data_IF_345239850113
#
_entry.id   IF_345239850113
#
_cell.length_a   1.000
_cell.length_b   1.000
_cell.length_c   1.000
_cell.angle_alpha   90.00
_cell.angle_beta   90.00
_cell.angle_gamma   90.00
#
_symmetry.space_group_name_H-M   'P 1'
#
loop_
_entity.id
_entity.type
_entity.pdbx_description
1 polymer ?
#
# COMPACT_ATOMS: atom_id res chain seq x y z
N UNK A 1 37.39 -18.60 30.98
CA UNK A 1 36.69 -19.25 30.24
C UNK A 1 35.98 -18.28 28.59
N UNK A 2 36.85 -17.70 27.74
CA UNK A 2 36.70 -17.45 26.71
C UNK A 2 35.63 -18.06 25.50
N UNK A 3 34.68 -17.66 25.40
CA UNK A 3 33.97 -18.28 24.00
C UNK A 3 34.29 -17.07 23.18
N UNK A 4 34.79 -17.96 21.89
CA UNK A 4 34.77 -17.65 20.51
C UNK A 4 33.58 -18.03 19.93
N UNK A 5 33.10 -16.99 19.59
CA UNK A 5 31.15 -16.37 18.82
C UNK A 5 31.81 -16.71 16.89
N UNK A 6 31.37 -17.69 16.63
CA UNK A 6 31.86 -18.32 15.32
C UNK A 6 30.83 -17.70 14.39
N UNK A 7 30.78 -17.08 13.58
CA UNK A 7 29.78 -16.33 12.71
C UNK A 7 29.83 -16.87 11.49
N UNK A 8 28.91 -17.58 10.76
CA UNK A 8 29.00 -18.45 9.22
C UNK A 8 29.77 -17.44 8.43
N UNK A 9 30.45 -18.54 7.39
CA UNK A 9 30.60 -17.49 6.58
C UNK A 9 30.45 -16.79 5.70
N UNK A 10 30.36 -15.33 5.62
CA UNK A 10 29.92 -14.38 4.78
C UNK A 10 29.90 -14.46 3.69
N UNK A 11 29.44 -15.32 2.82
CA UNK A 11 29.72 -15.30 1.77
C UNK A 11 29.32 -14.28 0.90
N UNK A 12 30.29 -13.40 -0.01
CA UNK A 12 29.65 -12.13 -0.99
C UNK A 12 28.41 -12.49 -1.69
N UNK A 13 27.65 -11.75 -1.34
CA UNK A 13 26.19 -11.51 -2.51
C UNK A 13 26.22 -10.39 -3.36
N UNK A 14 26.89 -10.72 -4.53
CA UNK A 14 27.18 -9.70 -5.57
C UNK A 14 25.50 -9.59 -5.92
N UNK A 15 24.73 -7.96 -5.33
CA UNK A 15 23.57 -7.76 -5.64
C UNK A 15 23.42 -7.02 -6.85
N UNK A 16 24.31 -6.90 -7.40
CA UNK A 16 24.47 -6.53 -9.19
C UNK A 16 24.63 -7.55 -10.31
N UNK A 17 24.37 -9.09 -9.79
CA UNK A 17 24.32 -9.66 -10.74
C UNK A 17 23.01 -10.24 -11.46
N UNK A 18 22.87 -9.67 -12.16
CA UNK A 18 20.89 -10.20 -12.76
C UNK A 18 20.86 -11.75 -13.36
N UNK A 19 22.09 -11.92 -13.28
CA UNK A 19 21.72 -13.81 -13.67
C UNK A 19 22.04 -14.66 -12.33
N UNK A 20 22.21 -14.06 -11.06
CA UNK A 20 21.86 -15.31 -10.17
C UNK A 20 20.18 -15.44 -10.22
N UNK A 21 19.76 -16.36 -10.70
CA UNK A 21 18.13 -16.73 -10.79
C UNK A 21 17.50 -16.41 -8.98
N UNK A 22 17.69 -15.53 -7.76
CA UNK A 22 16.29 -14.94 -7.30
C UNK A 22 15.51 -14.83 -7.91
N UNK A 23 14.38 -15.58 -8.03
CA UNK A 23 12.92 -15.04 -8.67
C UNK A 23 12.58 -14.11 -7.64
N UNK A 24 12.50 -12.91 -8.49
CA UNK A 24 12.15 -11.55 -7.25
C UNK A 24 10.89 -11.71 -6.76
N UNK A 25 10.45 -12.31 -5.53
CA UNK A 25 9.03 -12.47 -4.84
C UNK A 25 8.31 -11.46 -5.56
N UNK A 26 7.81 -12.32 -6.41
CA UNK A 26 6.23 -11.35 -6.72
C UNK A 26 5.19 -10.74 -5.72
N UNK A 27 5.72 -11.22 -4.27
CA UNK A 27 5.00 -10.04 -3.40
C UNK A 27 4.87 -8.78 -3.92
N UNK A 28 3.89 -8.21 -4.00
CA UNK A 28 3.66 -7.00 -4.04
C UNK A 28 4.24 -6.22 -2.84
N UNK A 29 5.58 -5.73 -2.64
CA UNK A 29 6.43 -4.75 -1.39
C UNK A 29 5.32 -3.56 -1.10
N UNK A 30 3.83 -3.11 -1.75
CA UNK A 30 3.23 -2.44 -0.72
C UNK A 30 2.33 -3.03 0.72
N UNK A 31 3.16 -3.14 1.62
CA UNK A 31 2.29 -3.31 3.06
C UNK A 31 0.77 -2.86 3.49
N UNK A 32 0.58 -1.00 2.55
CA UNK A 32 -0.60 -0.92 2.23
C UNK A 32 -1.18 -0.65 1.08
N UNK A 33 -1.20 -2.09 0.48
CA UNK A 33 -2.17 -1.90 -0.56
C UNK A 33 -3.35 -1.22 -0.49
N UNK A 34 -4.04 -0.90 -1.03
CA UNK A 34 -5.34 -0.36 -0.83
C UNK A 34 -6.69 -1.27 -0.76
N UNK A 35 -6.82 -2.08 0.48
CA UNK A 35 -7.38 -3.75 0.74
C UNK A 35 -8.51 -2.28 1.24
N UNK A 36 -9.62 -2.71 0.91
CA UNK A 36 -11.00 -2.58 1.37
C UNK A 36 -11.53 -3.67 2.24
N UNK A 37 -10.84 -4.59 2.32
CA UNK A 37 -11.23 -5.64 3.17
C UNK A 37 -10.97 -5.49 4.80
N UNK A 38 -11.94 -5.80 5.43
CA UNK A 38 -12.36 -5.37 7.34
C UNK A 38 -12.60 -4.01 7.56
N UNK A 39 -13.10 -3.64 5.96
CA UNK A 39 -13.73 -2.27 6.52
C UNK A 39 -15.20 -2.09 6.73
N UNK A 40 -16.43 -1.37 7.13
CA UNK A 40 -18.14 -1.85 7.26
C UNK A 40 -18.51 -1.57 5.84
N UNK A 41 -19.36 -1.56 5.68
CA UNK A 41 -20.27 -1.45 4.57
C UNK A 41 -20.17 0.20 3.65
N UNK A 42 -20.27 1.22 4.72
CA UNK A 42 -20.66 2.21 4.45
C UNK A 42 -19.01 2.79 4.08
N UNK A 43 -18.53 2.05 5.17
CA UNK A 43 -16.73 2.91 4.84
C UNK A 43 -16.03 2.35 3.17
N UNK A 44 -16.58 1.65 2.76
CA UNK A 44 -16.04 0.14 1.53
C UNK A 44 -16.75 1.19 0.66
N UNK A 45 -17.83 1.75 0.69
CA UNK A 45 -18.99 2.51 -0.54
C UNK A 45 -17.55 3.70 -0.70
N UNK A 46 -17.58 4.39 0.55
CA UNK A 46 -16.62 5.75 0.53
C UNK A 46 -15.44 5.44 -0.38
N UNK A 47 -14.78 4.49 0.34
CA UNK A 47 -13.41 4.06 -0.05
C UNK A 47 -13.35 4.41 -1.54
N UNK A 48 -14.02 3.75 -2.05
CA UNK A 48 -14.51 3.50 -3.65
C UNK A 48 -14.57 4.75 -4.65
N UNK A 49 -15.56 5.52 -4.00
CA UNK A 49 -16.13 6.77 -4.51
C UNK A 49 -14.76 7.68 -4.28
N UNK A 50 -13.86 7.44 -3.83
CA UNK A 50 -12.82 8.53 -3.67
C UNK A 50 -11.99 7.49 -4.33
N UNK A 51 -11.66 6.51 -4.62
CA UNK A 51 -10.79 6.35 -5.99
C UNK A 51 -11.32 6.56 -7.09
N UNK A 52 -12.13 6.31 -7.11
CA UNK A 52 -13.10 7.08 -8.60
C UNK A 52 -13.01 8.18 -8.95
N UNK A 53 -13.32 9.23 -8.17
CA UNK A 53 -13.15 10.81 -7.85
C UNK A 53 -11.34 10.98 -8.13
N UNK A 54 -10.63 10.37 -7.59
CA UNK A 54 -9.04 10.57 -8.15
C UNK A 54 -8.81 10.26 -9.33
N UNK A 55 -9.70 8.57 -9.82
CA UNK A 55 -9.04 8.10 -11.39
C UNK A 55 -9.36 9.32 -12.28
N UNK A 56 -11.21 9.93 -12.00
CA UNK A 56 -11.52 11.06 -13.05
C UNK A 56 -10.62 12.05 -12.98
N UNK A 57 -10.07 12.71 -11.62
CA UNK A 57 -9.41 13.99 -11.73
C UNK A 57 -7.84 13.88 -11.86
N UNK A 58 -7.15 12.64 -12.33
CA UNK A 58 -5.94 12.19 -12.28
C UNK A 58 -5.32 12.61 -11.77
N UNK A 59 -5.37 12.32 -10.10
CA UNK A 59 -4.68 12.86 -8.74
C UNK A 59 -4.24 11.67 -8.09
N UNK A 60 -3.50 12.14 -7.15
CA UNK A 60 -2.42 10.98 -6.43
C UNK A 60 -3.21 10.87 -4.93
N UNK A 61 -3.66 12.47 -4.84
CA UNK A 61 -4.16 12.91 -3.48
C UNK A 61 -5.36 13.41 -3.51
N UNK A 62 -6.18 13.73 -1.94
CA UNK A 62 -7.57 14.27 -2.63
C UNK A 62 -7.65 15.17 -1.47
N UNK A 63 -8.20 16.36 -1.99
CA UNK A 63 -8.25 17.65 -0.96
C UNK A 63 -9.52 17.13 0.20
N UNK A 64 -9.61 18.04 1.11
CA UNK A 64 -10.50 18.26 2.01
C UNK A 64 -11.66 18.95 1.63
N UNK A 65 -11.74 19.36 0.45
CA UNK A 65 -13.39 20.28 -0.21
C UNK A 65 -13.73 19.13 -1.26
N UNK A 66 -12.24 18.30 -1.95
CA UNK A 66 -13.30 17.43 -2.53
C UNK A 66 -13.38 16.28 -2.02
N UNK A 67 -12.80 15.56 -0.71
CA UNK A 67 -13.51 14.49 0.07
C UNK A 67 -15.34 14.93 0.74
N UNK A 68 -15.48 16.50 1.03
CA UNK A 68 -16.87 16.83 1.09
C UNK A 68 -17.34 16.61 0.12
N UNK A 69 -17.38 16.72 -0.87
CA UNK A 69 -17.70 16.33 -2.64
C UNK A 69 -18.00 15.41 -2.49
N UNK A 70 -17.47 14.69 -2.32
CA UNK A 70 -17.59 12.98 -2.40
C UNK A 70 -18.54 12.35 -1.21
N UNK A 71 -18.73 12.51 -0.27
CA UNK A 71 -19.19 12.73 0.97
C UNK A 71 -20.46 12.98 0.90
N UNK A 72 -20.79 14.36 0.01
CA UNK A 72 -21.84 14.91 0.07
C UNK A 72 -22.61 14.45 -1.21
N UNK A 73 -22.12 13.68 -2.34
CA UNK A 73 -22.62 12.97 -3.47
C UNK A 73 -23.45 11.76 -2.96
N UNK A 74 -22.77 10.88 -2.26
CA UNK A 74 -22.83 9.69 -1.30
C UNK A 74 -24.29 10.05 -0.70
N UNK A 75 -24.70 11.29 -0.48
CA UNK A 75 -25.86 11.50 0.78
C UNK A 75 -25.33 11.97 1.96
N UNK A 76 -23.97 11.49 2.73
CA UNK A 76 -23.88 11.86 3.90
C UNK A 76 -24.35 12.90 4.38
N UNK A 77 -24.86 13.18 5.31
CA UNK A 77 -25.11 14.35 5.89
C UNK A 77 -24.51 14.78 7.37
N UNK A 78 -23.89 16.16 8.26
CA UNK A 78 -23.91 16.25 9.24
C UNK A 78 -25.39 16.61 10.05
N UNK A 79 -25.55 15.13 10.92
CA UNK A 79 -27.14 15.89 11.36
C UNK A 79 -26.91 17.01 12.96
#
# INVERSE_FOLDING_TARGET
>A
MSQTVTLPPDVFVDRRNYDGGGEAPGIERRQFSNSHEGLTPEAKELAIAVDEFKLSHRRRFITYEEMMEVITSLGYRKA
#
